data_IF_448474010757
#
_entry.id   IF_448474010757
#
_cell.length_a   1.000
_cell.length_b   1.000
_cell.length_c   1.000
_cell.angle_alpha   90.00
_cell.angle_beta   90.00
_cell.angle_gamma   90.00
#
_symmetry.space_group_name_H-M   'P 1'
#
loop_
_entity.id
_entity.type
_entity.pdbx_description
1 polymer ?
#
# COMPACT_ATOMS: atom_id res chain seq x y z
N UNK A 1 -65.50 -26.43 -62.69
CA UNK A 1 -66.21 -25.00 -63.00
C UNK A 1 -64.78 -23.69 -62.76
N UNK A 2 -64.47 -23.19 -63.60
CA UNK A 2 -64.53 -22.85 -64.98
C UNK A 2 -64.19 -21.28 -65.01
N UNK A 3 -62.78 -21.29 -66.18
CA UNK A 3 -62.46 -19.45 -66.07
C UNK A 3 -63.13 -18.48 -66.53
N UNK A 4 -62.89 -17.30 -66.52
CA UNK A 4 -62.68 -16.38 -67.62
C UNK A 4 -62.00 -15.66 -67.99
N UNK A 5 -61.03 -15.56 -68.99
CA UNK A 5 -60.22 -14.51 -69.61
C UNK A 5 -60.81 -13.21 -70.23
N UNK A 6 -61.17 -11.82 -70.03
CA UNK A 6 -61.16 -11.34 -71.54
C UNK A 6 -60.27 -9.73 -71.17
N UNK A 7 -59.13 -9.67 -71.65
CA UNK A 7 -58.48 -7.57 -71.83
C UNK A 7 -59.47 -7.27 -72.97
N UNK A 8 -59.10 -6.29 -72.86
CA UNK A 8 -59.18 -5.23 -73.75
C UNK A 8 -58.12 -3.77 -73.88
N UNK A 9 -57.16 -3.81 -74.76
CA UNK A 9 -56.64 -2.68 -75.61
C UNK A 9 -56.34 -0.89 -74.56
N UNK A 10 -54.98 -0.59 -74.92
CA UNK A 10 -53.72 0.03 -75.61
C UNK A 10 -54.12 1.56 -75.17
N UNK A 11 -53.08 1.87 -74.80
CA UNK A 11 -52.93 3.49 -75.11
C UNK A 11 -51.16 3.64 -74.36
N UNK A 12 -50.20 3.82 -75.27
CA UNK A 12 -48.84 4.20 -74.63
C UNK A 12 -48.65 5.37 -74.75
N UNK A 13 -48.54 6.15 -73.12
CA UNK A 13 -47.86 7.49 -72.87
C UNK A 13 -46.61 7.65 -72.58
N UNK A 14 -46.05 7.76 -73.43
CA UNK A 14 -44.42 8.15 -72.54
C UNK A 14 -44.12 9.45 -71.54
N UNK A 15 -44.50 9.01 -70.22
CA UNK A 15 -44.11 10.00 -69.68
C UNK A 15 -42.93 9.93 -68.88
N UNK A 16 -41.93 11.39 -68.92
CA UNK A 16 -40.33 10.92 -68.01
C UNK A 16 -40.77 11.25 -66.71
N UNK A 17 -40.87 10.23 -65.94
CA UNK A 17 -40.82 10.43 -64.35
C UNK A 17 -39.52 10.78 -63.73
N UNK A 18 -39.34 12.44 -63.70
CA UNK A 18 -38.60 12.71 -63.06
C UNK A 18 -38.30 12.26 -61.55
N UNK A 19 -36.56 11.46 -60.99
CA UNK A 19 -36.66 11.13 -59.85
C UNK A 19 -36.02 12.74 -59.04
N UNK A 20 -37.35 13.06 -58.20
CA UNK A 20 -37.07 13.74 -57.25
C UNK A 20 -36.21 13.22 -56.02
N UNK A 21 -34.62 13.73 -55.81
CA UNK A 21 -34.15 13.48 -55.07
C UNK A 21 -33.87 14.78 -54.03
N UNK A 22 -34.93 13.96 -52.83
CA UNK A 22 -35.08 15.03 -51.59
C UNK A 22 -34.09 14.74 -50.76
N UNK A 23 -33.07 15.99 -50.82
CA UNK A 23 -31.78 16.50 -50.03
C UNK A 23 -32.64 16.72 -48.35
N UNK A 24 -32.79 15.28 -47.19
CA UNK A 24 -32.90 15.57 -46.03
C UNK A 24 -31.68 16.42 -45.90
N UNK A 25 -31.57 17.71 -45.05
CA UNK A 25 -30.71 18.22 -44.94
C UNK A 25 -30.88 18.31 -43.24
N UNK A 26 -30.27 17.54 -42.17
CA UNK A 26 -30.79 17.44 -40.87
C UNK A 26 -29.15 18.58 -40.02
N UNK A 27 -29.96 19.56 -39.45
CA UNK A 27 -29.35 20.45 -39.34
C UNK A 27 -29.04 20.12 -37.74
N UNK A 28 -27.70 19.56 -37.42
CA UNK A 28 -27.46 19.11 -36.33
C UNK A 28 -26.83 20.62 -35.56
N UNK A 29 -27.43 21.28 -34.57
CA UNK A 29 -27.14 22.32 -33.77
C UNK A 29 -26.06 21.13 -32.70
N UNK A 30 -24.96 21.38 -32.79
CA UNK A 30 -23.81 21.17 -31.90
C UNK A 30 -23.82 22.57 -30.96
N UNK A 31 -24.43 22.29 -29.81
CA UNK A 31 -24.44 23.23 -29.14
C UNK A 31 -23.04 23.11 -27.95
N UNK A 32 -21.51 23.63 -28.54
CA UNK A 32 -20.41 23.54 -27.86
C UNK A 32 -20.87 24.40 -25.98
N UNK A 33 -21.31 23.63 -25.32
CA UNK A 33 -20.85 23.75 -23.87
C UNK A 33 -19.58 23.96 -23.82
N UNK A 34 -19.27 25.47 -23.07
CA UNK A 34 -17.93 25.66 -23.19
C UNK A 34 -17.52 24.46 -21.69
N UNK A 35 -16.52 24.02 -22.38
CA UNK A 35 -15.71 23.37 -20.97
C UNK A 35 -15.47 24.05 -19.84
N UNK A 36 -16.43 24.07 -19.02
CA UNK A 36 -16.19 24.73 -17.41
C UNK A 36 -14.67 23.79 -17.20
N UNK A 37 -13.48 24.19 -16.98
CA UNK A 37 -12.48 23.84 -16.14
C UNK A 37 -13.15 23.59 -15.12
N UNK A 38 -13.38 22.27 -14.47
CA UNK A 38 -13.50 22.22 -13.23
C UNK A 38 -12.11 22.20 -12.58
N UNK A 39 -12.47 23.41 -11.47
CA UNK A 39 -11.30 23.50 -10.99
C UNK A 39 -10.80 22.25 -10.49
N UNK A 40 -9.91 21.36 -10.47
CA UNK A 40 -9.33 20.44 -9.74
C UNK A 40 -9.07 21.12 -8.37
N UNK A 41 -9.90 20.51 -7.08
CA UNK A 41 -9.18 20.36 -6.05
C UNK A 41 -7.88 19.67 -5.70
N UNK A 42 -6.59 20.83 -5.15
CA UNK A 42 -5.82 20.33 -5.02
C UNK A 42 -5.45 19.66 -3.56
N UNK A 43 -4.54 18.85 -2.62
CA UNK A 43 -4.81 18.78 -1.75
C UNK A 43 -3.17 18.22 -1.01
N UNK A 44 -3.20 18.69 0.01
CA UNK A 44 -1.65 18.42 0.62
C UNK A 44 -1.43 17.62 1.69
N UNK A 45 -0.66 16.25 1.13
CA UNK A 45 -0.08 15.17 1.78
C UNK A 45 0.77 15.10 2.99
N UNK A 46 0.55 14.49 4.11
CA UNK A 46 1.38 14.09 5.25
C UNK A 46 1.66 12.78 5.17
N UNK A 47 3.37 12.65 5.65
CA UNK A 47 3.36 11.09 6.41
C UNK A 47 4.04 11.23 7.88
N UNK A 48 3.46 10.28 8.63
CA UNK A 48 3.94 10.83 10.21
C UNK A 48 5.04 9.30 10.15
N UNK A 49 6.20 8.99 10.55
CA UNK A 49 7.00 7.75 10.74
C UNK A 49 7.48 7.50 11.80
N UNK A 50 7.60 6.30 11.96
CA UNK A 50 7.81 5.83 13.49
C UNK A 50 9.23 5.97 13.62
N UNK A 51 10.27 5.28 12.88
CA UNK A 51 11.33 5.16 12.42
C UNK A 51 12.15 6.64 11.41
N UNK A 52 13.35 6.46 11.65
CA UNK A 52 14.41 7.34 10.82
C UNK A 52 13.83 6.70 9.32
N UNK A 53 14.10 8.03 8.10
CA UNK A 53 14.24 7.33 6.43
C UNK A 53 15.38 6.42 6.53
N UNK A 54 16.61 6.47 7.46
CA UNK A 54 18.06 6.12 7.23
C UNK A 54 17.72 4.67 7.87
N UNK A 55 16.64 3.91 7.47
CA UNK A 55 16.09 2.42 8.57
C UNK A 55 16.51 1.32 7.13
N UNK A 56 16.25 2.02 5.94
CA UNK A 56 16.56 1.02 4.69
C UNK A 56 15.52 -0.21 4.86
N UNK A 57 14.37 0.01 5.48
CA UNK A 57 13.38 -0.71 5.54
C UNK A 57 11.90 -0.81 5.68
N UNK A 58 11.09 0.12 6.61
CA UNK A 58 10.11 0.01 6.86
C UNK A 58 10.04 1.52 6.44
N UNK A 59 10.34 2.73 7.31
CA UNK A 59 10.49 3.67 7.10
C UNK A 59 10.76 4.30 5.49
N UNK A 60 11.93 3.66 5.23
CA UNK A 60 12.40 4.22 4.03
C UNK A 60 11.44 3.65 2.49
N UNK A 61 10.68 2.39 2.56
CA UNK A 61 9.90 2.55 1.76
C UNK A 61 8.62 2.94 2.15
N UNK A 62 8.17 3.28 3.40
CA UNK A 62 7.06 4.13 3.25
C UNK A 62 7.33 6.04 2.12
N UNK A 63 8.61 6.36 2.60
CA UNK A 63 8.82 7.72 2.21
C UNK A 63 9.18 7.48 0.33
N UNK A 64 10.08 6.14 -0.03
CA UNK A 64 9.64 5.72 -1.54
C UNK A 64 8.55 6.04 -2.15
N UNK A 65 6.94 5.49 -1.43
CA UNK A 65 5.79 5.51 -1.60
C UNK A 65 5.80 6.86 -1.42
N UNK A 66 6.01 7.62 -0.68
CA UNK A 66 5.48 9.43 -1.13
C UNK A 66 6.16 10.12 -1.95
N UNK A 67 7.68 9.83 -2.42
CA UNK A 67 8.35 10.62 -3.87
C UNK A 67 7.75 10.09 -4.94
N UNK A 68 6.96 8.62 -4.86
CA UNK A 68 6.35 8.09 -5.79
C UNK A 68 5.10 9.10 -5.98
N UNK A 69 4.16 9.09 -5.23
CA UNK A 69 2.93 10.19 -5.39
C UNK A 69 3.55 11.44 -5.51
N UNK A 70 4.56 11.88 -5.02
CA UNK A 70 4.76 13.18 -5.42
C UNK A 70 4.83 13.35 -7.06
N UNK A 71 6.01 12.86 -7.25
CA UNK A 71 6.12 12.20 -9.05
C UNK A 71 4.98 12.26 -9.62
N UNK A 72 4.25 11.10 -9.52
CA UNK A 72 3.13 10.75 -10.22
C UNK A 72 1.63 11.72 -9.87
N UNK A 73 1.54 12.39 -8.97
CA UNK A 73 0.02 12.84 -8.26
C UNK A 73 0.64 14.53 -8.57
N UNK A 74 1.75 15.08 -7.55
CA UNK A 74 2.45 16.27 -8.02
C UNK A 74 2.33 17.20 -8.64
N UNK A 75 2.91 18.50 -8.51
CA UNK A 75 2.49 19.75 -10.00
C UNK A 75 2.95 18.98 -10.98
N UNK A 76 4.50 18.36 -11.57
CA UNK A 76 4.54 17.65 -12.42
C UNK A 76 4.18 16.56 -13.34
N UNK A 77 3.45 16.14 -12.56
CA UNK A 77 2.43 14.92 -13.33
C UNK A 77 0.95 14.77 -12.77
N UNK A 78 0.00 14.43 -12.42
CA UNK A 78 -1.39 14.77 -12.29
C UNK A 78 -2.00 15.50 -11.86
N UNK A 79 -0.70 16.49 -10.91
CA UNK A 79 -1.06 18.00 -10.41
C UNK A 79 -2.36 18.07 -9.18
N UNK A 80 -2.82 17.09 -9.12
CA UNK A 80 -3.81 16.33 -7.84
C UNK A 80 -3.48 17.06 -6.40
N UNK A 81 -2.04 16.33 -6.14
CA UNK A 81 -1.09 16.74 -4.86
C UNK A 81 -0.48 17.93 -5.11
N UNK A 82 -0.88 19.18 -4.12
CA UNK A 82 0.07 20.41 -4.54
C UNK A 82 1.29 19.97 -3.56
N UNK A 83 1.59 19.57 -2.90
CA UNK A 83 2.45 19.55 -1.76
C UNK A 83 2.51 18.20 -0.68
N UNK A 84 3.83 17.70 -0.51
CA UNK A 84 3.82 16.48 0.46
C UNK A 84 4.94 16.82 1.57
N UNK A 85 4.58 16.30 2.71
CA UNK A 85 5.91 16.26 3.51
C UNK A 85 5.60 14.99 4.52
N UNK A 86 6.72 15.36 5.44
CA UNK A 86 6.74 14.21 6.48
C UNK A 86 7.23 14.68 7.83
N UNK A 87 7.06 13.82 9.09
CA UNK A 87 7.68 13.68 10.29
C UNK A 87 8.24 12.27 10.34
N UNK A 88 9.86 11.92 10.96
CA UNK A 88 10.17 11.02 11.11
C UNK A 88 10.63 10.90 12.24
N UNK A 89 11.06 9.58 13.19
CA UNK A 89 11.02 9.08 14.27
C UNK A 89 10.23 10.19 15.55
N UNK A 90 8.80 9.88 15.19
CA UNK A 90 7.87 9.94 16.01
C UNK A 90 7.66 9.15 16.74
N UNK A 91 7.57 9.15 18.13
CA UNK A 91 6.98 8.06 18.93
C UNK A 91 5.69 8.41 19.03
N UNK A 92 5.15 7.13 19.78
CA UNK A 92 3.54 6.57 19.69
C UNK A 92 2.80 7.68 20.53
N UNK A 93 3.51 8.03 21.03
CA UNK A 93 3.08 8.99 22.73
C UNK A 93 3.04 10.78 21.74
N UNK A 94 3.50 11.02 20.85
CA UNK A 94 3.92 12.68 20.33
C UNK A 94 2.83 12.15 18.64
N UNK A 95 2.23 11.28 18.42
CA UNK A 95 1.60 11.25 17.14
C UNK A 95 0.54 12.27 17.24
N UNK A 96 -0.33 12.04 18.07
CA UNK A 96 -1.29 13.31 18.04
C UNK A 96 -0.85 14.55 18.00
N UNK A 97 0.25 15.42 18.79
CA UNK A 97 0.90 16.80 18.44
C UNK A 97 0.90 16.51 16.91
N UNK A 98 1.75 15.55 16.12
CA UNK A 98 2.19 16.11 15.10
C UNK A 98 0.81 15.96 14.02
N UNK A 99 0.14 14.92 14.25
CA UNK A 99 -1.33 15.07 13.38
C UNK A 99 -1.73 16.16 13.68
N UNK A 100 -2.03 16.77 14.74
CA UNK A 100 -2.60 18.48 14.84
C UNK A 100 -1.66 19.56 14.54
N UNK A 101 -0.42 19.36 13.94
CA UNK A 101 0.67 20.43 13.62
C UNK A 101 0.55 20.33 11.75
N UNK A 102 0.25 18.73 11.36
CA UNK A 102 -0.14 18.53 10.05
C UNK A 102 -1.40 19.56 9.93
N UNK A 103 -2.11 19.50 10.71
CA UNK A 103 -4.08 19.73 10.04
C UNK A 103 -4.08 21.47 10.04
N UNK A 104 -3.01 21.86 11.19
CA UNK A 104 -2.99 23.69 11.48
C UNK A 104 -2.04 24.17 10.28
N UNK A 105 -1.31 23.26 9.46
CA UNK A 105 -0.61 23.69 7.92
C UNK A 105 -1.57 23.31 7.02
N UNK A 106 -2.67 22.95 6.86
CA UNK A 106 -3.82 22.69 5.83
C UNK A 106 -3.66 21.49 5.14
N UNK A 107 -2.88 20.58 5.63
CA UNK A 107 -2.95 19.16 4.83
C UNK A 107 -4.33 18.69 4.79
N UNK A 108 -4.09 18.43 4.00
CA UNK A 108 -5.80 17.41 3.61
C UNK A 108 -5.75 16.25 3.56
N UNK A 109 -4.54 15.51 3.67
CA UNK A 109 -4.47 14.08 3.69
C UNK A 109 -3.07 13.86 4.58
N UNK A 110 -3.77 12.82 5.72
CA UNK A 110 -2.72 12.67 6.81
C UNK A 110 -2.52 10.72 6.39
N UNK A 111 -0.92 10.55 6.50
CA UNK A 111 -0.74 9.07 6.57
C UNK A 111 0.14 9.05 7.95
N UNK A 112 -0.47 7.64 8.66
CA UNK A 112 0.59 7.17 9.73
C UNK A 112 0.75 6.53 9.54
N UNK A 113 2.16 6.00 9.84
CA UNK A 113 2.33 4.42 9.31
C UNK A 113 3.44 3.38 10.15
N UNK A 114 2.18 3.63 11.43
CA UNK A 114 2.76 2.88 12.26
C UNK A 114 1.56 1.55 13.48
N UNK A 115 1.38 0.51 13.59
CA UNK A 115 0.44 0.02 14.37
C UNK A 115 0.02 0.60 15.74
N UNK A 116 1.35 1.80 16.32
CA UNK A 116 1.05 2.11 17.41
C UNK A 116 0.10 3.62 17.23
N UNK A 117 -0.39 4.01 16.02
CA UNK A 117 -0.36 5.26 15.64
C UNK A 117 -2.11 5.01 15.77
N UNK A 118 -2.67 3.82 16.04
CA UNK A 118 -3.89 3.67 15.23
C UNK A 118 -5.21 4.45 16.13
N UNK A 119 -5.08 4.77 17.50
CA UNK A 119 -5.77 5.35 18.63
C UNK A 119 -5.87 6.99 18.16
N UNK A 120 -5.01 7.13 18.53
CA UNK A 120 -4.39 8.61 17.90
C UNK A 120 -5.37 9.26 16.63
N UNK A 121 -4.74 8.48 15.46
CA UNK A 121 -5.66 8.63 14.20
C UNK A 121 -7.00 8.73 14.15
N UNK A 122 -7.48 7.84 14.76
CA UNK A 122 -9.17 7.53 14.96
C UNK A 122 -9.76 8.88 15.78
N UNK A 123 -8.94 9.08 17.05
CA UNK A 123 -9.48 10.31 17.81
C UNK A 123 -9.49 11.75 17.03
N UNK A 124 -8.22 11.96 15.75
CA UNK A 124 -7.88 13.24 14.55
C UNK A 124 -9.18 13.49 13.95
N UNK A 125 -9.17 11.60 13.50
CA UNK A 125 -10.35 11.64 12.18
C UNK A 125 -11.67 11.79 12.39
N UNK A 126 -12.10 11.48 14.26
CA UNK A 126 -13.72 12.01 14.51
C UNK A 126 -13.65 13.60 14.47
N UNK A 127 -12.54 14.24 15.16
CA UNK A 127 -12.36 15.88 15.48
C UNK A 127 -12.27 16.37 14.10
N UNK A 128 -11.78 16.22 13.64
CA UNK A 128 -11.52 16.53 11.88
C UNK A 128 -12.09 16.08 10.53
N UNK A 129 -13.64 16.32 10.18
CA UNK A 129 -14.16 15.25 9.40
C UNK A 129 -13.88 15.52 8.41
N UNK A 130 -13.38 17.04 7.83
CA UNK A 130 -13.18 17.59 6.51
C UNK A 130 -11.37 17.43 6.25
N UNK A 131 -11.07 16.25 6.90
CA UNK A 131 -9.66 15.70 6.29
C UNK A 131 -9.88 14.27 6.41
N UNK A 132 -8.62 13.79 5.45
CA UNK A 132 -9.07 12.37 5.19
C UNK A 132 -7.54 11.88 5.81
N UNK A 133 -7.64 10.41 6.48
CA UNK A 133 -6.87 9.72 7.17
C UNK A 133 -6.56 8.47 6.71
N UNK A 134 -4.90 7.86 6.69
CA UNK A 134 -5.11 6.64 6.11
C UNK A 134 -3.70 5.83 7.26
N UNK A 135 -4.56 4.54 7.89
CA UNK A 135 -3.37 4.44 8.80
C UNK A 135 -2.97 3.08 8.51
N UNK A 136 -1.74 2.71 8.63
CA UNK A 136 -1.25 1.33 8.30
C UNK A 136 -1.12 0.68 9.36
N UNK A 137 -1.66 -0.67 9.04
CA UNK A 137 -1.34 -1.95 9.63
C UNK A 137 -2.22 -2.15 11.00
N UNK A 138 -3.19 -0.78 11.42
CA UNK A 138 -4.06 -1.31 11.57
C UNK A 138 -5.63 -1.18 11.60
N UNK A 139 -6.39 -1.75 12.79
CA UNK A 139 -7.80 -2.22 11.83
C UNK A 139 -8.81 -1.57 12.41
N UNK A 140 -9.03 -0.75 13.03
CA UNK A 140 -9.72 0.21 14.12
C UNK A 140 -10.02 1.43 12.98
N UNK A 141 -11.73 1.49 11.84
CA UNK A 141 -12.10 2.86 11.90
C UNK A 141 -13.43 3.46 12.49
N UNK A 142 -13.13 4.29 12.93
CA UNK A 142 -13.96 4.95 14.15
C UNK A 142 -14.81 5.56 13.52
N UNK A 143 -14.59 5.87 12.14
CA UNK A 143 -14.61 7.45 10.91
C UNK A 143 -14.90 7.29 9.88
N UNK A 144 -15.54 7.90 9.07
CA UNK A 144 -15.71 7.61 7.28
C UNK A 144 -14.74 8.43 6.55
N UNK A 145 -14.23 8.85 7.60
CA UNK A 145 -12.67 9.85 6.64
C UNK A 145 -11.43 9.11 7.29
N UNK A 146 -11.50 7.76 7.54
CA UNK A 146 -10.63 7.17 8.03
C UNK A 146 -10.09 5.46 7.47
N UNK A 147 -9.30 5.56 6.95
CA UNK A 147 -8.70 3.95 5.85
C UNK A 147 -7.42 3.28 6.59
N UNK A 148 -7.81 2.06 6.38
CA UNK A 148 -6.57 0.84 6.85
C UNK A 148 -6.52 0.55 5.68
N UNK A 149 -4.43 0.25 5.77
CA UNK A 149 -3.89 -0.10 4.83
C UNK A 149 -3.06 -0.99 4.94
N UNK A 150 -2.39 -2.25 4.45
CA UNK A 150 -1.38 -3.02 4.67
C UNK A 150 -1.10 -3.77 3.36
N UNK A 151 0.10 -4.18 3.59
CA UNK A 151 0.39 -4.99 2.24
C UNK A 151 0.23 -6.43 3.22
N UNK A 152 -0.06 -7.32 2.45
CA UNK A 152 -0.17 -8.93 2.84
C UNK A 152 1.40 -9.61 3.16
N UNK A 153 2.01 -8.75 3.95
CA UNK A 153 3.48 -9.32 3.96
C UNK A 153 3.62 -10.52 4.73
N UNK A 154 2.42 -11.38 5.35
CA UNK A 154 2.37 -12.39 5.89
C UNK A 154 2.64 -13.61 4.85
N UNK A 155 2.57 -13.41 3.79
CA UNK A 155 2.56 -14.16 2.50
C UNK A 155 4.30 -14.10 2.01
N UNK A 156 4.76 -13.07 2.25
CA UNK A 156 6.65 -12.93 1.91
C UNK A 156 7.40 -14.21 3.17
N UNK A 157 6.37 -13.72 4.44
CA UNK A 157 7.01 -14.42 5.60
C UNK A 157 6.97 -15.76 5.12
N UNK A 158 5.92 -16.42 4.60
CA UNK A 158 5.77 -17.59 4.58
C UNK A 158 6.93 -18.36 3.74
N UNK A 159 7.04 -17.83 2.41
CA UNK A 159 8.45 -17.87 1.12
C UNK A 159 9.57 -17.50 2.07
N UNK A 160 9.66 -16.79 2.88
CA UNK A 160 10.99 -16.47 3.74
C UNK A 160 11.05 -17.97 4.60
N UNK A 161 9.93 -18.48 5.18
CA UNK A 161 10.38 -19.35 5.93
C UNK A 161 10.63 -20.34 5.40
N UNK A 162 9.96 -20.69 4.22
CA UNK A 162 10.57 -21.84 3.53
C UNK A 162 11.98 -22.05 3.29
N UNK A 163 12.52 -20.84 2.39
CA UNK A 163 13.94 -20.87 2.29
C UNK A 163 14.83 -21.20 3.64
N UNK A 164 14.39 -20.81 4.63
CA UNK A 164 15.28 -20.93 5.83
C UNK A 164 14.99 -22.11 5.98
N UNK A 165 14.13 -22.60 6.31
CA UNK A 165 13.65 -24.25 6.41
C UNK A 165 14.40 -25.37 5.54
N UNK A 166 14.38 -24.65 4.34
CA UNK A 166 15.24 -25.36 3.22
C UNK A 166 17.24 -24.99 3.81
N UNK A 167 17.60 -24.22 4.02
CA UNK A 167 18.98 -23.72 3.73
C UNK A 167 19.66 -23.92 5.58
N UNK A 168 18.73 -23.80 6.38
CA UNK A 168 19.07 -24.93 7.49
C UNK A 168 19.95 -26.07 7.67
N UNK A 169 21.12 -26.18 8.63
CA UNK A 169 21.83 -27.09 8.65
C UNK A 169 21.69 -27.62 10.16
N UNK A 170 21.12 -26.90 10.81
CA UNK A 170 21.50 -27.46 12.67
C UNK A 170 19.97 -27.55 12.81
N UNK A 171 18.81 -27.58 12.10
CA UNK A 171 17.49 -27.13 12.81
C UNK A 171 17.07 -26.14 13.62
N UNK A 172 17.76 -25.40 13.48
CA UNK A 172 17.87 -23.97 14.54
C UNK A 172 17.87 -22.38 13.72
N UNK A 173 16.92 -22.15 14.04
CA UNK A 173 16.23 -20.62 13.32
C UNK A 173 16.14 -19.58 14.08
N UNK A 174 16.45 -18.93 13.89
CA UNK A 174 16.40 -17.54 14.76
C UNK A 174 15.18 -16.43 14.11
N UNK A 175 14.55 -15.46 15.16
CA UNK A 175 13.78 -14.63 14.77
C UNK A 175 13.53 -13.21 15.81
N UNK A 176 14.28 -12.25 15.15
CA UNK A 176 14.04 -10.92 15.76
C UNK A 176 12.83 -10.10 14.90
N UNK A 177 11.99 -10.23 16.69
CA UNK A 177 10.23 -9.80 16.17
C UNK A 177 10.83 -8.20 17.36
N UNK A 178 10.20 -7.09 16.66
CA UNK A 178 9.96 -5.87 17.42
C UNK A 178 9.11 -5.55 18.69
N UNK A 179 7.90 -6.36 18.40
CA UNK A 179 6.34 -6.36 18.99
C UNK A 179 5.70 -7.72 19.08
N UNK A 180 5.19 -8.08 19.97
CA UNK A 180 4.04 -9.00 19.75
C UNK A 180 2.38 -8.53 19.51
N UNK A 181 3.01 -7.83 18.72
CA UNK A 181 1.38 -7.37 17.98
C UNK A 181 0.36 -8.13 16.73
N UNK A 182 -0.58 -8.22 16.28
CA UNK A 182 -1.65 -9.28 15.75
C UNK A 182 -0.31 -9.21 14.20
N UNK A 183 0.10 -8.41 13.68
CA UNK A 183 1.12 -7.96 12.78
C UNK A 183 2.12 -9.06 13.07
N UNK A 184 2.93 -8.71 13.72
CA UNK A 184 3.94 -9.26 14.20
C UNK A 184 4.09 -11.06 14.56
N UNK A 185 2.93 -11.49 15.26
CA UNK A 185 2.25 -12.92 15.33
C UNK A 185 2.38 -13.37 14.17
N UNK A 186 1.35 -12.66 12.77
CA UNK A 186 1.08 -13.00 11.71
C UNK A 186 2.58 -13.25 10.89
N UNK A 187 3.03 -12.34 11.40
CA UNK A 187 4.72 -12.99 9.97
C UNK A 187 5.61 -14.03 10.90
N UNK A 188 5.73 -14.35 12.28
CA UNK A 188 6.39 -15.20 13.21
C UNK A 188 5.34 -16.89 12.50
N UNK A 189 4.06 -16.73 12.94
CA UNK A 189 3.67 -17.74 12.27
C UNK A 189 3.47 -18.55 11.39
N UNK A 190 3.35 -17.23 9.97
CA UNK A 190 3.69 -17.64 8.46
C UNK A 190 5.07 -17.93 8.45
N UNK A 191 6.19 -17.83 8.61
CA UNK A 191 6.89 -18.15 8.63
C UNK A 191 7.43 -19.51 8.95
N UNK A 192 6.98 -19.78 10.43
CA UNK A 192 7.30 -21.20 10.67
C UNK A 192 6.61 -21.99 10.30
N UNK A 193 5.41 -21.52 9.86
CA UNK A 193 4.73 -22.32 8.63
C UNK A 193 5.22 -23.13 7.86
N UNK A 194 5.68 -22.17 7.03
CA UNK A 194 6.98 -22.30 5.57
C UNK A 194 8.06 -23.04 6.07
N UNK A 195 9.10 -22.63 6.80
CA UNK A 195 9.64 -23.35 7.53
C UNK A 195 9.34 -24.81 8.11
N UNK A 196 8.46 -25.26 8.79
CA UNK A 196 8.13 -26.86 9.08
C UNK A 196 7.36 -27.52 7.93
N UNK A 197 7.28 -26.60 6.55
CA UNK A 197 6.97 -26.89 5.21
C UNK A 197 7.50 -27.74 5.11
N UNK A 198 8.87 -27.85 4.79
CA UNK A 198 9.98 -28.20 3.97
C UNK A 198 11.30 -29.03 5.68
N UNK A 199 10.86 -28.21 6.49
CA UNK A 199 11.75 -29.08 7.33
C UNK A 199 10.96 -29.03 8.83
N UNK A 200 10.16 -30.44 8.95
CA UNK A 200 9.49 -30.57 9.87
C UNK A 200 10.04 -30.76 11.67
N UNK A 201 11.33 -30.82 10.80
CA UNK A 201 12.29 -30.79 12.32
C UNK A 201 12.37 -29.92 13.04
N UNK A 202 12.60 -28.56 12.21
CA UNK A 202 13.18 -27.31 12.23
C UNK A 202 12.67 -26.53 13.51
N UNK A 203 13.02 -25.53 14.51
CA UNK A 203 12.59 -25.19 15.55
C UNK A 203 12.93 -23.57 15.42
N UNK A 204 12.02 -22.58 15.25
CA UNK A 204 12.27 -20.79 15.46
C UNK A 204 12.06 -21.11 16.72
N UNK A 205 13.32 -19.84 17.25
CA UNK A 205 13.43 -19.81 18.65
C UNK A 205 13.13 -18.00 18.08
N UNK A 206 12.52 -17.37 19.13
CA UNK A 206 12.04 -15.75 18.81
C UNK A 206 12.28 -15.22 20.22
N UNK A 207 12.98 -14.18 19.52
CA UNK A 207 13.63 -13.13 20.53
C UNK A 207 12.51 -11.62 20.84
N UNK A 208 12.33 -11.33 21.08
CA UNK A 208 11.29 -9.70 21.67
C UNK A 208 12.43 -9.14 21.78
N UNK A 209 12.74 -7.67 20.94
CA UNK A 209 13.43 -6.62 21.19
C UNK A 209 12.35 -5.04 22.19
N UNK A 210 11.14 -5.46 21.82
CA UNK A 210 10.21 -4.37 22.54
C UNK A 210 10.27 -2.85 21.80
N UNK A 211 10.65 -2.88 20.61
CA UNK A 211 10.93 -1.53 19.43
C UNK A 211 10.63 -1.51 18.12
N UNK A 212 10.55 -1.09 17.22
CA UNK A 212 10.25 -1.01 16.36
C UNK A 212 12.02 -1.00 15.57
N UNK A 213 12.64 0.09 15.88
CA UNK A 213 13.65 0.29 15.65
C UNK A 213 14.87 0.42 17.05
N UNK A 214 15.63 -0.49 16.83
CA UNK A 214 16.90 -0.26 17.88
C UNK A 214 17.76 -1.12 17.67
N UNK A 215 18.96 -0.56 16.66
CA UNK A 215 20.04 -1.27 16.51
C UNK A 215 20.55 -2.21 17.69
N UNK A 216 21.05 -1.47 18.54
CA UNK A 216 21.71 -2.05 20.01
C UNK A 216 20.77 -2.94 20.24
N UNK A 217 19.76 -3.26 20.61
CA UNK A 217 18.95 -4.53 20.77
C UNK A 217 18.74 -5.67 19.90
N UNK A 218 18.39 -5.36 18.80
CA UNK A 218 18.53 -6.02 17.45
C UNK A 218 19.97 -6.92 17.20
N UNK A 219 20.87 -6.40 17.83
CA UNK A 219 22.24 -6.88 17.93
C UNK A 219 22.63 -8.12 18.69
N UNK A 220 21.95 -7.68 19.98
CA UNK A 220 21.80 -8.42 21.14
C UNK A 220 21.22 -9.55 21.05
N UNK A 221 19.87 -8.93 20.57
CA UNK A 221 19.14 -10.57 19.92
C UNK A 221 19.60 -11.39 19.57
N UNK A 222 19.89 -10.74 17.97
CA UNK A 222 20.44 -11.93 16.83
C UNK A 222 21.94 -12.61 17.46
N UNK A 223 22.66 -11.84 18.17
CA UNK A 223 23.82 -12.52 18.34
C UNK A 223 23.74 -13.47 19.75
N UNK A 224 22.68 -13.26 20.53
CA UNK A 224 21.99 -14.30 21.45
C UNK A 224 21.19 -15.63 20.62
N UNK A 225 21.04 -15.65 19.91
CA UNK A 225 19.96 -16.23 18.56
C UNK A 225 21.55 -16.97 18.26
N UNK A 226 22.35 -16.47 17.59
CA UNK A 226 23.58 -17.24 17.17
C UNK A 226 24.41 -17.97 18.23
N UNK A 227 24.82 -17.46 19.51
CA UNK A 227 25.39 -18.21 20.57
C UNK A 227 24.57 -19.58 20.76
N UNK A 228 23.22 -19.79 20.87
CA UNK A 228 22.26 -21.26 21.19
C UNK A 228 22.36 -22.19 19.66
N UNK A 229 23.58 -21.66 18.45
CA UNK A 229 23.88 -22.45 17.57
C UNK A 229 22.42 -22.19 16.22
N UNK A 230 21.31 -21.42 16.62
CA UNK A 230 20.72 -21.02 15.43
C UNK A 230 21.61 -20.45 13.93
N UNK A 231 21.64 -20.88 12.85
CA UNK A 231 22.07 -20.47 11.76
C UNK A 231 21.41 -20.11 10.75
N UNK A 232 20.17 -19.54 10.61
CA UNK A 232 19.48 -18.89 9.62
C UNK A 232 18.80 -18.21 10.55
N UNK A 233 18.96 -16.38 10.02
CA UNK A 233 18.21 -15.37 10.95
C UNK A 233 17.21 -14.82 10.20
N UNK A 234 16.01 -14.39 11.01
CA UNK A 234 14.66 -13.38 10.18
C UNK A 234 14.40 -12.12 11.00
N UNK A 235 14.16 -11.55 10.54
CA UNK A 235 13.24 -10.36 11.41
C UNK A 235 12.24 -9.71 10.78
N UNK A 236 11.70 -8.41 12.47
CA UNK A 236 10.73 -7.50 11.45
C UNK A 236 10.84 -6.34 12.35
N UNK A 237 12.02 -6.41 12.71
CA UNK A 237 12.19 -4.98 13.37
C UNK A 237 12.80 -4.51 12.26
N UNK A 238 12.99 -2.60 12.26
CA UNK A 238 12.91 -2.06 11.08
C UNK A 238 14.30 -1.69 10.33
N UNK A 239 15.45 -1.95 11.51
CA UNK A 239 16.81 -1.59 11.13
C UNK A 239 17.75 -2.79 10.68
N UNK A 240 18.39 -2.21 9.39
CA UNK A 240 19.43 -3.58 8.91
C UNK A 240 20.45 -4.21 9.79
N UNK A 241 20.34 -4.33 11.14
CA UNK A 241 21.59 -4.81 11.85
C UNK A 241 21.02 -6.20 11.98
N UNK A 242 20.11 -7.08 12.12
CA UNK A 242 19.99 -8.42 11.89
C UNK A 242 20.87 -8.76 10.65
N UNK A 243 20.78 -8.23 9.58
CA UNK A 243 21.49 -8.54 8.34
C UNK A 243 23.09 -7.98 8.61
N UNK A 244 23.38 -7.17 9.19
CA UNK A 244 24.79 -6.86 9.29
C UNK A 244 25.18 -7.87 10.45
N UNK A 245 24.97 -8.17 11.41
CA UNK A 245 24.78 -9.21 12.15
C UNK A 245 25.38 -10.62 11.56
N UNK A 246 24.39 -11.00 11.17
CA UNK A 246 24.59 -12.23 10.03
C UNK A 246 25.57 -12.29 9.14
N UNK A 247 25.71 -11.32 8.08
CA UNK A 247 27.01 -10.99 7.21
C UNK A 247 28.46 -11.37 7.90
N UNK A 248 28.24 -10.29 9.30
CA UNK A 248 29.63 -10.92 9.86
C UNK A 248 29.97 -11.86 10.30
N UNK A 249 28.94 -13.14 10.72
CA UNK A 249 29.04 -14.04 11.41
C UNK A 249 29.31 -15.15 9.94
N UNK A 250 29.09 -15.09 8.85
CA UNK A 250 28.71 -15.72 7.63
C UNK A 250 30.43 -15.49 7.29
N UNK A 251 30.91 -14.22 7.04
CA UNK A 251 32.13 -13.80 6.76
C UNK A 251 33.53 -14.68 8.02
N UNK A 252 33.08 -14.85 9.35
CA UNK A 252 33.14 -16.11 9.90
C UNK A 252 33.59 -17.52 9.98
N UNK A 253 32.98 -18.12 8.59
CA UNK A 253 32.52 -19.33 8.54
C UNK A 253 31.30 -19.90 9.44
N UNK A 254 30.57 -18.94 10.42
CA UNK A 254 29.81 -19.14 11.24
C UNK A 254 28.45 -19.54 10.42
#
# INVERSE_FOLDING_TARGET
MGGLILGSAIGSFISRQQTITQTITRTVTVTKTPAQLVKTRKFKAAWIYVGPIGDYGWTYEHDQGRKVVERVLGPKGLNVISETSYRESVPEDRVSKVIEDFISQDYDIIFTTSFGYMDATNEAAKRHPDRIFAHCSGYKRLAPNIATYFAEAYLAYYLNGIMAGAITKTNKIGYVAAHLIPEVIRHINAFTIGVREVNPKAEVYVVRIGAWYNPPKAREAAEALIAQGVDVLAFTEDSPTVLQVAEAYQNKGI
#
